data_IF_585266518070
#
_entry.id   IF_585266518070
#
_cell.length_a   1.000
_cell.length_b   1.000
_cell.length_c   1.000
_cell.angle_alpha   90.00
_cell.angle_beta   90.00
_cell.angle_gamma   90.00
#
_symmetry.space_group_name_H-M   'P 1'
#
loop_
_entity.id
_entity.type
_entity.pdbx_description
1 polymer ?
#
# COMPACT_ATOMS: atom_id res chain seq x y z
N UNK A 1 -17.92 38.35 2.36
CA UNK A 1 -17.54 37.25 3.85
C UNK A 1 -18.33 36.18 3.75
N UNK A 2 -19.48 36.17 4.01
CA UNK A 2 -20.17 35.18 3.73
C UNK A 2 -20.73 34.13 2.49
N UNK A 3 -20.43 34.88 1.50
CA UNK A 3 -20.30 34.47 0.15
C UNK A 3 -19.13 33.54 -0.11
N UNK A 4 -17.87 34.18 0.11
CA UNK A 4 -16.87 33.64 -0.03
C UNK A 4 -16.57 32.64 0.92
N UNK A 5 -17.25 32.43 2.19
CA UNK A 5 -17.26 31.31 2.67
C UNK A 5 -18.03 30.07 2.62
N UNK A 6 -19.05 30.44 1.80
CA UNK A 6 -20.34 29.53 1.17
C UNK A 6 -19.30 28.72 0.07
N UNK A 7 -18.97 29.80 -1.25
CA UNK A 7 -18.00 29.12 -2.11
C UNK A 7 -16.93 28.04 -1.51
N UNK A 8 -16.06 28.79 -0.37
CA UNK A 8 -15.31 27.49 0.10
C UNK A 8 -15.24 26.46 0.64
N UNK A 9 -16.66 26.87 0.84
CA UNK A 9 -17.49 25.25 1.96
C UNK A 9 -17.87 24.61 0.60
N UNK A 10 -18.51 25.10 -0.50
CA UNK A 10 -18.60 24.31 -1.37
C UNK A 10 -18.27 23.52 -1.71
N UNK A 11 -16.88 24.14 -2.52
CA UNK A 11 -15.81 23.18 -3.22
C UNK A 11 -14.98 22.69 -2.19
N UNK A 12 -14.57 22.63 -0.90
CA UNK A 12 -14.23 21.75 -0.02
C UNK A 12 -15.19 20.55 -0.31
N UNK A 13 -17.09 20.66 0.13
CA UNK A 13 -17.90 19.36 -0.16
C UNK A 13 -17.77 18.77 -1.00
N UNK A 14 -17.60 19.40 -2.80
CA UNK A 14 -17.09 18.49 -3.61
C UNK A 14 -16.20 17.60 -3.49
N UNK A 15 -14.87 18.88 -3.30
CA UNK A 15 -13.60 17.87 -3.08
C UNK A 15 -14.11 16.51 -2.47
N UNK A 16 -14.19 16.69 -1.52
CA UNK A 16 -14.95 15.49 -0.74
C UNK A 16 -15.61 14.38 -1.15
N UNK A 17 -16.72 14.85 -1.48
CA UNK A 17 -17.64 13.69 -2.73
C UNK A 17 -16.64 13.00 -3.86
N UNK A 18 -15.83 13.71 -4.71
CA UNK A 18 -15.24 13.33 -5.16
C UNK A 18 -14.20 12.26 -4.43
N UNK A 19 -13.75 12.53 -3.69
CA UNK A 19 -12.53 11.73 -3.25
C UNK A 19 -12.92 10.41 -2.47
N UNK A 20 -14.15 10.51 -1.90
CA UNK A 20 -14.82 9.47 -1.54
C UNK A 20 -15.72 8.59 -2.94
N UNK A 21 -16.10 9.16 -3.95
CA UNK A 21 -16.50 8.28 -5.07
C UNK A 21 -15.49 7.38 -5.71
N UNK A 22 -14.01 8.21 -5.63
CA UNK A 22 -12.76 8.05 -6.36
C UNK A 22 -12.08 6.23 -5.31
N UNK A 23 -12.28 6.21 -4.31
CA UNK A 23 -12.79 5.48 -3.50
C UNK A 23 -13.22 3.97 -3.50
N UNK A 24 -14.62 4.11 -3.85
CA UNK A 24 -15.57 3.65 -3.89
C UNK A 24 -15.20 3.10 -5.11
N UNK A 25 -14.99 3.49 -6.29
CA UNK A 25 -14.40 3.20 -7.69
C UNK A 25 -13.44 1.82 -7.57
N UNK A 26 -12.19 2.13 -6.50
CA UNK A 26 -11.28 1.17 -6.09
C UNK A 26 -11.98 -0.30 -5.98
N UNK A 27 -12.88 -0.31 -4.77
CA UNK A 27 -13.46 -1.54 -4.47
C UNK A 27 -14.29 -1.97 -5.57
N UNK A 28 -15.27 -1.65 -6.10
CA UNK A 28 -15.42 -1.80 -7.10
C UNK A 28 -14.99 -1.96 -8.69
N UNK A 29 -13.90 -1.92 -9.24
CA UNK A 29 -13.30 -2.53 -9.60
C UNK A 29 -12.08 -3.94 -9.41
N UNK A 30 -11.82 -3.34 -7.66
CA UNK A 30 -11.41 -4.99 -7.57
C UNK A 30 -12.64 -6.23 -7.61
N UNK A 31 -13.93 -5.86 -6.88
CA UNK A 31 -14.83 -6.99 -6.89
C UNK A 31 -15.39 -7.21 -8.47
N UNK A 32 -14.69 -6.59 -9.59
CA UNK A 32 -15.39 -6.94 -10.30
C UNK A 32 -13.96 -7.84 -11.59
N UNK A 33 -12.79 -7.02 -10.97
CA UNK A 33 -11.56 -8.05 -11.24
C UNK A 33 -11.78 -9.29 -11.40
N UNK A 34 -12.15 -9.97 -9.62
CA UNK A 34 -12.49 -10.99 -9.54
C UNK A 34 -13.65 -11.88 -9.75
N UNK A 35 -14.29 -10.90 -10.10
CA UNK A 35 -15.74 -11.56 -10.82
C UNK A 35 -15.19 -11.73 -12.56
N UNK A 36 -14.75 -10.92 -13.06
CA UNK A 36 -13.93 -11.32 -14.27
C UNK A 36 -13.13 -12.35 -14.31
N UNK A 37 -12.43 -13.11 -13.24
CA UNK A 37 -11.22 -13.53 -13.78
C UNK A 37 -12.15 -14.71 -13.13
N UNK A 38 -13.18 -15.31 -12.21
CA UNK A 38 -13.17 -16.27 -12.02
C UNK A 38 -14.58 -16.99 -12.88
N UNK A 39 -15.18 -16.06 -13.56
CA UNK A 39 -15.75 -16.27 -14.83
C UNK A 39 -15.15 -16.50 -16.47
N UNK A 40 -13.94 -16.15 -16.32
CA UNK A 40 -13.42 -15.95 -17.66
C UNK A 40 -13.86 -15.18 -18.35
N UNK A 41 -14.58 -14.12 -18.10
CA UNK A 41 -15.58 -13.17 -19.10
C UNK A 41 -14.45 -12.42 -19.49
N UNK A 42 -14.39 -12.27 -20.94
CA UNK A 42 -13.68 -11.56 -21.70
C UNK A 42 -14.30 -10.10 -22.25
N UNK A 43 -15.06 -9.92 -22.44
CA UNK A 43 -15.67 -8.70 -22.17
C UNK A 43 -15.83 -7.95 -21.00
N UNK A 44 -16.18 -8.40 -19.99
CA UNK A 44 -16.39 -7.35 -18.57
C UNK A 44 -14.67 -7.63 -17.97
N UNK A 45 -13.21 -8.17 -18.33
CA UNK A 45 -12.40 -7.54 -18.29
C UNK A 45 -11.87 -6.64 -19.57
N UNK A 46 -12.47 -6.29 -20.45
CA UNK A 46 -12.09 -5.71 -21.41
C UNK A 46 -12.10 -4.35 -20.80
N UNK A 47 -13.60 -4.23 -20.28
CA UNK A 47 -14.73 -2.97 -19.68
C UNK A 47 -13.62 -2.99 -18.64
N UNK A 48 -13.18 -3.83 -17.43
CA UNK A 48 -12.30 -3.26 -16.46
C UNK A 48 -10.91 -2.62 -16.77
N UNK A 49 -10.20 -2.74 -17.86
CA UNK A 49 -8.99 -2.72 -18.59
C UNK A 49 -8.70 -1.53 -19.19
N UNK A 50 -9.98 -1.00 -19.61
CA UNK A 50 -10.45 0.71 -20.23
C UNK A 50 -10.13 1.18 -19.56
N UNK A 51 -11.54 0.88 -18.46
CA UNK A 51 -11.72 1.55 -17.10
C UNK A 51 -10.27 1.74 -16.38
N UNK A 52 -9.16 0.71 -16.03
CA UNK A 52 -7.83 0.96 -15.11
C UNK A 52 -7.00 2.14 -15.77
N UNK A 53 -7.27 2.07 -17.42
CA UNK A 53 -6.22 2.45 -18.41
C UNK A 53 -6.61 4.24 -18.12
N UNK A 54 -7.84 4.38 -17.65
CA UNK A 54 -8.49 6.23 -17.55
C UNK A 54 -8.26 5.97 -16.49
N UNK A 55 -8.53 5.70 -15.03
CA UNK A 55 -7.86 5.71 -13.91
C UNK A 55 -6.88 6.00 -13.31
N UNK A 56 -6.11 5.50 -14.36
CA UNK A 56 -4.51 6.06 -13.95
C UNK A 56 -3.67 6.54 -15.18
N UNK A 57 -4.33 7.50 -16.07
CA UNK A 57 -3.62 8.12 -17.09
C UNK A 57 -3.46 9.05 -16.68
N UNK A 58 -3.53 9.77 -15.87
CA UNK A 58 -3.11 11.01 -15.36
C UNK A 58 -1.47 10.81 -14.54
N UNK A 59 -1.25 9.45 -14.27
CA UNK A 59 -0.12 8.68 -14.26
C UNK A 59 1.14 8.28 -15.44
N UNK A 60 2.45 9.49 -15.26
CA UNK A 60 3.23 9.23 -16.66
C UNK A 60 3.75 7.91 -16.55
N UNK A 61 4.19 7.40 -15.26
CA UNK A 61 4.76 6.12 -14.96
C UNK A 61 4.09 4.95 -15.37
N UNK A 62 2.68 5.45 -15.64
CA UNK A 62 1.97 3.95 -16.24
C UNK A 62 1.72 3.56 -17.99
N UNK A 63 2.50 5.39 -18.50
CA UNK A 63 1.96 5.37 -20.08
C UNK A 63 2.72 4.11 -21.30
N UNK A 64 3.75 3.90 -20.31
CA UNK A 64 4.49 2.68 -21.01
C UNK A 64 3.66 0.96 -21.20
N UNK A 65 3.20 0.62 -19.91
CA UNK A 65 2.28 -0.71 -20.20
C UNK A 65 0.77 -0.02 -20.44
N UNK A 66 0.15 1.35 -20.46
CA UNK A 66 -0.71 1.32 -21.23
C UNK A 66 -1.01 1.35 -22.43
N UNK A 67 0.61 1.65 -22.55
CA UNK A 67 0.70 1.52 -24.46
C UNK A 67 1.20 -0.43 -25.15
N UNK A 68 1.60 -0.87 -24.26
CA UNK A 68 1.72 -2.52 -24.27
C UNK A 68 0.17 -3.45 -24.21
N UNK A 69 -0.69 -2.43 -23.17
CA UNK A 69 -2.18 -2.79 -23.04
C UNK A 69 -2.77 -2.67 -24.50
N UNK A 70 -2.62 -1.58 -24.93
CA UNK A 70 -3.48 -1.26 -26.33
C UNK A 70 -3.12 -2.32 -27.18
N UNK A 71 -2.04 -2.55 -27.59
CA UNK A 71 -1.69 -3.16 -28.36
C UNK A 71 -1.96 -4.49 -28.55
N UNK A 72 -1.88 -5.63 -27.15
CA UNK A 72 -1.97 -6.82 -27.05
C UNK A 72 -3.47 -7.13 -26.94
N UNK A 73 -4.41 -6.36 -25.84
CA UNK A 73 -6.00 -6.28 -25.81
C UNK A 73 -6.47 -7.07 -26.96
N UNK A 74 -6.52 -7.03 -28.13
CA UNK A 74 -7.23 -7.86 -29.33
C UNK A 74 -6.77 -8.74 -29.32
N UNK A 75 -5.67 -8.94 -28.98
CA UNK A 75 -5.12 -10.63 -29.30
C UNK A 75 -5.80 -11.61 -27.91
N UNK A 76 -5.74 -11.24 -27.05
CA UNK A 76 -6.11 -11.57 -25.94
C UNK A 76 -7.76 -11.98 -25.50
N UNK A 77 -7.85 -13.59 -25.66
CA UNK A 77 -9.19 -13.99 -25.68
C UNK A 77 -9.75 -14.45 -24.54
N UNK A 78 -9.18 -14.78 -23.70
CA UNK A 78 -9.23 -14.96 -22.27
C UNK A 78 -9.22 -13.96 -21.37
N UNK A 79 -10.28 -13.71 -20.65
CA UNK A 79 -10.78 -12.50 -19.65
C UNK A 79 -9.35 -12.52 -18.80
N UNK A 80 -9.39 -13.84 -17.93
CA UNK A 80 -8.33 -13.81 -16.70
C UNK A 80 -7.03 -13.49 -16.99
N UNK A 81 -6.51 -13.85 -18.58
CA UNK A 81 -5.46 -13.28 -18.93
C UNK A 81 -5.45 -11.83 -19.52
N UNK A 82 -6.32 -11.36 -19.43
CA UNK A 82 -6.07 -9.73 -19.94
C UNK A 82 -6.53 -9.34 -18.36
N UNK A 83 -7.18 -9.80 -17.40
CA UNK A 83 -6.97 -9.02 -15.98
C UNK A 83 -5.37 -8.71 -15.74
N UNK A 84 -4.10 -10.34 -15.96
CA UNK A 84 -3.24 -10.41 -15.14
C UNK A 84 -2.19 -9.69 -15.92
N UNK A 85 -2.54 -9.54 -17.16
CA UNK A 85 -1.54 -8.49 -18.27
C UNK A 85 -1.32 -7.29 -18.09
N UNK A 86 -2.91 -6.77 -17.75
CA UNK A 86 -3.39 -5.37 -17.35
C UNK A 86 -2.77 -5.11 -15.74
N UNK A 87 -3.17 -5.90 -14.72
CA UNK A 87 -2.33 -5.75 -13.71
C UNK A 87 -0.54 -5.71 -13.91
N UNK A 88 0.02 -6.70 -14.59
CA UNK A 88 1.74 -6.88 -14.38
C UNK A 88 2.10 -5.65 -15.29
N UNK A 89 1.12 -4.79 -16.37
CA UNK A 89 1.83 -4.25 -16.82
C UNK A 89 1.74 -2.52 -16.40
N UNK A 90 0.66 -2.36 -16.05
CA UNK A 90 0.32 -0.93 -15.17
C UNK A 90 0.73 -0.73 -13.76
N UNK A 91 0.44 -1.62 -13.11
CA UNK A 91 0.84 -1.54 -11.51
C UNK A 91 2.35 -1.73 -10.80
N UNK A 92 3.08 -2.73 -11.61
CA UNK A 92 4.25 -2.86 -11.27
C UNK A 92 5.27 -1.87 -10.69
N UNK A 93 5.55 -0.66 -11.93
CA UNK A 93 6.07 0.74 -11.68
C UNK A 93 5.58 1.00 -10.19
N UNK A 94 4.23 1.43 -10.00
CA UNK A 94 3.41 1.73 -8.79
C UNK A 94 3.75 0.95 -7.64
N UNK A 95 3.35 -0.37 -7.76
CA UNK A 95 3.80 -0.91 -6.89
C UNK A 95 5.62 -1.32 -6.10
N UNK A 96 6.41 -1.29 -6.79
CA UNK A 96 7.80 -1.13 -6.75
C UNK A 96 7.84 0.76 -5.99
N UNK A 97 7.62 1.47 -6.32
CA UNK A 97 7.37 2.80 -5.87
C UNK A 97 6.64 2.95 -4.16
N UNK A 98 5.59 1.85 -4.14
CA UNK A 98 4.68 1.54 -2.81
C UNK A 98 5.74 0.74 -2.09
N UNK A 99 6.21 -0.42 -2.45
CA UNK A 99 7.75 -0.72 -1.34
C UNK A 99 8.36 -0.11 -1.03
N UNK A 100 9.09 0.92 -1.93
CA UNK A 100 9.91 2.08 -1.08
C UNK A 100 9.54 2.92 -0.36
N UNK A 101 8.18 3.24 -0.34
CA UNK A 101 7.56 4.33 0.76
C UNK A 101 7.34 3.52 1.85
N UNK A 102 6.89 1.74 1.43
CA UNK A 102 6.58 1.06 3.35
C UNK A 102 7.76 1.24 3.57
N UNK A 103 9.35 0.96 2.74
CA UNK A 103 10.53 0.44 3.91
C UNK A 103 10.96 1.85 4.28
N UNK A 104 11.01 3.02 3.50
CA UNK A 104 11.36 4.25 4.53
C UNK A 104 10.61 4.48 5.35
N UNK A 105 8.73 4.47 5.62
CA UNK A 105 8.62 4.73 6.80
C UNK A 105 9.14 3.65 7.77
N UNK A 106 8.58 2.25 7.20
CA UNK A 106 9.32 1.42 8.45
C UNK A 106 11.10 1.94 9.04
N UNK A 107 11.55 1.67 7.82
CA UNK A 107 13.04 2.68 8.68
C UNK A 107 12.93 3.71 9.33
N UNK A 108 11.74 4.70 9.22
CA UNK A 108 11.76 6.38 10.02
C UNK A 108 11.19 5.46 11.45
N UNK A 109 10.22 4.96 11.31
CA UNK A 109 9.78 4.40 12.68
C UNK A 109 10.49 3.63 13.71
N UNK A 110 11.51 3.17 12.61
CA UNK A 110 12.36 1.82 13.31
C UNK A 110 13.39 3.06 14.20
N UNK A 111 14.11 3.65 13.44
CA UNK A 111 14.60 4.43 13.98
C UNK A 111 14.20 5.71 15.42
N UNK A 112 13.24 5.75 14.65
CA UNK A 112 12.84 6.93 16.60
C UNK A 112 12.10 6.05 17.20
N UNK A 113 11.56 4.73 17.50
CA UNK A 113 11.55 4.01 18.39
C UNK A 113 12.86 3.66 19.15
N UNK A 114 14.07 3.25 18.60
CA UNK A 114 15.07 3.33 19.28
C UNK A 114 15.93 4.10 20.09
N UNK A 115 15.35 5.64 19.18
CA UNK A 115 15.81 6.68 19.75
C UNK A 115 15.13 7.31 20.89
N UNK A 116 13.55 6.95 20.83
CA UNK A 116 12.58 7.42 21.94
C UNK A 116 13.17 7.59 23.72
N UNK A 117 13.11 8.65 24.48
CA UNK A 117 13.37 8.17 25.93
C UNK A 117 11.47 8.59 26.47
N UNK A 118 10.85 8.60 25.34
CA UNK A 118 9.57 8.54 25.34
C UNK A 118 8.34 7.82 25.03
N UNK A 119 7.94 6.50 25.70
CA UNK A 119 7.03 5.35 24.79
C UNK A 119 5.20 6.45 24.20
N UNK A 120 4.87 7.45 25.03
CA UNK A 120 3.59 8.32 24.61
C UNK A 120 4.11 9.09 22.81
N UNK A 121 5.70 9.41 22.81
CA UNK A 121 6.19 10.05 21.60
C UNK A 121 6.30 8.98 20.48
N UNK A 122 6.94 8.16 21.09
CA UNK A 122 6.65 7.02 20.09
C UNK A 122 5.40 6.50 19.57
N UNK A 123 4.72 6.35 19.92
CA UNK A 123 2.87 5.89 19.90
C UNK A 123 2.57 6.71 19.16
N UNK A 124 2.92 8.02 19.66
CA UNK A 124 2.07 9.30 18.44
C UNK A 124 3.21 9.38 17.19
N UNK A 125 4.39 9.02 16.91
CA UNK A 125 5.03 8.99 15.67
C UNK A 125 4.62 8.18 14.65
N UNK A 126 4.31 6.91 15.47
CA UNK A 126 3.99 5.39 14.85
C UNK A 126 2.52 5.93 14.25
N UNK A 127 1.65 6.50 14.44
CA UNK A 127 0.45 6.66 14.03
C UNK A 127 0.41 7.79 13.36
N UNK A 128 1.19 8.97 13.26
CA UNK A 128 1.43 9.52 12.52
C UNK A 128 1.80 9.17 11.11
N UNK A 129 3.66 8.76 11.17
CA UNK A 129 3.54 7.92 9.66
C UNK A 129 2.93 6.66 9.16
N UNK A 130 2.04 6.21 10.39
CA UNK A 130 0.97 5.30 9.37
C UNK A 130 0.11 5.88 8.56
N UNK A 131 -0.62 7.22 9.35
CA UNK A 131 -1.34 7.98 8.72
C UNK A 131 -1.05 8.75 7.52
N UNK A 132 0.42 8.82 7.23
CA UNK A 132 0.97 9.95 6.53
C UNK A 132 1.26 8.35 5.42
N UNK A 133 1.76 7.54 5.53
CA UNK A 133 2.04 6.65 4.90
C UNK A 133 0.56 6.35 4.00
N UNK A 134 -0.47 5.69 4.76
CA UNK A 134 -2.17 5.44 4.14
C UNK A 134 -2.55 6.80 3.13
N UNK A 135 -2.19 8.04 3.34
CA UNK A 135 -2.03 9.18 2.52
C UNK A 135 -1.48 8.98 0.75
N UNK A 136 -0.23 9.00 1.23
CA UNK A 136 0.59 8.74 0.06
C UNK A 136 0.54 7.45 -0.72
N UNK A 137 0.09 6.37 -0.08
CA UNK A 137 -0.05 4.91 -0.87
C UNK A 137 -1.39 5.02 -2.19
N UNK A 138 -2.63 5.63 -1.07
CA UNK A 138 -3.42 6.18 -1.70
C UNK A 138 -3.35 7.01 -3.34
N UNK A 139 -2.38 8.15 -2.76
CA UNK A 139 -2.20 9.05 -4.29
C UNK A 139 -1.13 8.63 -4.72
N UNK A 140 -0.60 7.12 -4.73
CA UNK A 140 0.25 6.73 -5.40
C UNK A 140 -0.62 6.18 -7.00
N UNK A 141 -1.23 5.41 -5.94
CA UNK A 141 -2.80 4.16 -6.44
C UNK A 141 -3.48 5.32 -7.32
N UNK A 142 -3.54 6.78 -6.97
CA UNK A 142 -4.41 7.77 -7.93
C UNK A 142 -5.77 8.48 -7.18
N UNK A 143 -6.02 7.27 -6.22
CA UNK A 143 -6.92 7.80 -5.07
C UNK A 143 -6.20 9.11 -4.29
N UNK A 144 -7.30 10.67 -3.99
CA UNK A 144 -6.78 11.61 -3.56
C UNK A 144 -7.80 11.50 -2.49
N UNK A 145 -7.74 11.05 -1.30
CA UNK A 145 -8.34 10.94 0.08
C UNK A 145 -8.08 12.68 0.73
N UNK A 146 -9.41 12.86 0.63
CA UNK A 146 -10.13 14.21 1.05
C UNK A 146 -10.05 13.10 3.02
N UNK A 147 -10.50 14.17 3.66
CA UNK A 147 -10.86 14.34 5.14
C UNK A 147 -11.15 12.60 5.33
N UNK A 148 -12.62 12.81 4.82
CA UNK A 148 -13.60 11.56 4.93
C UNK A 148 -13.22 10.39 4.32
N UNK A 149 -12.40 10.57 3.15
CA UNK A 149 -11.93 9.97 2.07
C UNK A 149 -10.66 9.14 2.79
N UNK A 150 -10.20 10.15 3.52
CA UNK A 150 -8.54 9.19 4.31
C UNK A 150 -9.58 8.34 5.45
N UNK A 151 -10.44 8.81 6.46
CA UNK A 151 -11.00 7.88 7.36
C UNK A 151 -11.30 6.45 6.81
N UNK A 152 -12.45 6.87 6.07
CA UNK A 152 -12.80 5.32 5.27
C UNK A 152 -11.75 4.23 5.18
N UNK A 153 -10.65 4.96 4.49
CA UNK A 153 -9.43 4.72 3.63
C UNK A 153 -8.98 3.59 4.88
N UNK A 154 -8.46 4.10 6.07
CA UNK A 154 -7.99 4.02 7.36
C UNK A 154 -8.75 3.15 7.83
N UNK A 155 -10.23 3.19 8.08
CA UNK A 155 -11.17 2.12 8.70
C UNK A 155 -11.02 0.49 7.89
N UNK A 156 -10.92 0.61 6.33
CA UNK A 156 -10.74 -0.22 5.46
C UNK A 156 -9.30 -0.87 5.88
N UNK A 157 -8.08 -0.11 6.04
CA UNK A 157 -6.85 -0.64 5.95
C UNK A 157 -7.19 -1.63 7.54
N UNK A 158 -7.86 -1.24 8.86
CA UNK A 158 -7.93 -1.63 10.16
C UNK A 158 -8.43 -3.16 10.18
N UNK A 159 -9.87 -2.82 8.98
CA UNK A 159 -10.33 -3.73 8.69
C UNK A 159 -9.84 -4.95 8.23
N UNK A 160 -9.08 -4.92 7.01
CA UNK A 160 -7.82 -5.98 6.48
C UNK A 160 -6.95 -6.44 7.48
N UNK A 161 -6.53 -5.56 8.14
CA UNK A 161 -5.26 -6.07 9.23
C UNK A 161 -6.50 -6.70 10.18
N UNK A 162 -7.43 -6.41 10.29
CA UNK A 162 -8.10 -7.65 11.50
C UNK A 162 -8.49 -8.90 10.79
N UNK A 163 -8.69 -8.62 9.63
CA UNK A 163 -9.52 -10.52 8.70
C UNK A 163 -7.63 -10.89 8.23
N UNK A 164 -7.03 -10.21 8.04
CA UNK A 164 -5.42 -10.90 7.50
C UNK A 164 -4.46 -11.37 8.46
N UNK A 165 -5.00 -10.55 9.64
CA UNK A 165 -4.05 -10.19 10.64
C UNK A 165 -3.96 -10.95 12.28
N UNK A 166 -4.67 -11.98 12.21
CA UNK A 166 -4.65 -12.56 13.83
C UNK A 166 -3.59 -13.47 13.86
N UNK A 167 -3.01 -14.15 12.52
CA UNK A 167 -2.51 -15.67 13.16
C UNK A 167 -1.47 -16.02 12.99
N UNK A 168 -0.24 -15.06 12.13
CA UNK A 168 1.21 -15.33 11.95
C UNK A 168 2.12 -14.63 11.93
N UNK A 169 2.06 -14.39 13.35
CA UNK A 169 3.10 -13.08 13.65
C UNK A 169 4.64 -13.51 14.82
N UNK A 170 3.76 -14.03 14.98
CA UNK A 170 4.31 -14.97 16.84
C UNK A 170 5.69 -15.76 16.43
N UNK A 171 5.77 -16.66 15.65
CA UNK A 171 6.52 -17.78 15.25
C UNK A 171 7.35 -17.78 14.04
N UNK A 172 7.09 -17.15 12.84
CA UNK A 172 7.89 -17.11 11.68
C UNK A 172 8.83 -15.97 11.86
N UNK A 173 8.39 -14.54 12.50
CA UNK A 173 9.41 -13.60 12.78
C UNK A 173 10.46 -14.19 13.70
N UNK A 174 10.16 -14.57 14.60
CA UNK A 174 11.28 -14.98 16.02
C UNK A 174 12.13 -16.34 14.91
N UNK A 175 11.72 -17.33 14.30
CA UNK A 175 12.64 -18.34 13.36
C UNK A 175 13.14 -17.62 12.45
N UNK A 176 12.84 -16.64 11.82
CA UNK A 176 13.45 -15.58 10.81
C UNK A 176 14.59 -15.12 11.34
N UNK A 177 14.49 -14.22 13.04
CA UNK A 177 15.52 -13.58 13.28
C UNK A 177 16.59 -14.49 14.13
N UNK A 178 15.93 -15.62 14.57
CA UNK A 178 16.99 -16.35 15.09
C UNK A 178 17.82 -17.43 14.32
N UNK A 179 16.62 -17.61 13.35
CA UNK A 179 17.68 -18.62 12.30
C UNK A 179 18.21 -18.33 11.67
N UNK A 180 18.74 -16.92 11.29
CA UNK A 180 19.89 -16.13 10.46
C UNK A 180 20.83 -16.06 11.14
N UNK A 181 21.05 -15.76 12.31
CA UNK A 181 21.97 -15.36 13.68
C UNK A 181 21.98 -13.82 13.73
N UNK A 182 20.94 -13.31 13.53
CA UNK A 182 21.32 -11.96 13.04
C UNK A 182 20.41 -11.66 14.86
N UNK A 183 20.06 -12.55 15.14
CA UNK A 183 19.58 -11.93 17.14
C UNK A 183 20.44 -11.25 17.83
N UNK A 184 21.90 -11.88 17.62
CA UNK A 184 23.05 -11.94 18.10
C UNK A 184 23.66 -10.10 18.06
N UNK A 185 22.87 -9.97 17.02
CA UNK A 185 24.25 -8.31 16.72
C UNK A 185 23.18 -7.21 16.94
N UNK A 186 21.98 -7.19 17.61
CA UNK A 186 20.66 -6.47 17.43
C UNK A 186 21.12 -6.05 19.32
N UNK A 187 21.01 -4.15 19.53
CA UNK A 187 20.54 -4.70 21.12
C UNK A 187 19.48 -4.38 20.95
N UNK A 188 19.04 -4.03 22.30
CA UNK A 188 17.78 -4.34 23.14
C UNK A 188 16.98 -3.34 22.25
N UNK A 189 17.28 -2.15 22.22
CA UNK A 189 16.28 -0.58 21.98
C UNK A 189 16.49 -0.76 20.30
N UNK A 190 17.13 -1.23 19.85
CA UNK A 190 17.20 -1.49 18.20
C UNK A 190 16.07 -2.79 17.62
N UNK A 191 16.05 -3.69 18.50
CA UNK A 191 15.50 -4.81 18.15
C UNK A 191 13.69 -4.20 18.46
N UNK A 192 13.37 -3.25 19.73
CA UNK A 192 12.42 -2.94 19.83
C UNK A 192 11.71 -1.76 18.23
N UNK A 193 12.76 -0.98 17.97
CA UNK A 193 12.99 0.02 16.76
C UNK A 193 12.49 -1.22 15.69
N UNK A 194 13.00 -2.65 15.20
CA UNK A 194 12.50 -3.31 14.00
C UNK A 194 11.28 -3.97 14.44
N UNK A 195 10.88 -4.22 15.63
CA UNK A 195 9.67 -4.77 15.92
C UNK A 195 8.48 -3.84 15.17
N UNK A 196 8.84 -2.36 15.92
CA UNK A 196 7.56 -1.13 15.15
C UNK A 196 7.98 -0.26 13.95
N UNK A 197 8.87 -0.94 13.17
CA UNK A 197 9.27 -0.64 12.16
C UNK A 197 8.38 -1.85 10.91
N UNK A 198 8.35 -3.07 11.77
CA UNK A 198 7.83 -3.92 11.32
C UNK A 198 5.96 -3.98 11.07
N UNK A 199 5.42 -3.69 12.34
CA UNK A 199 4.30 -3.09 12.64
C UNK A 199 3.99 -2.04 11.03
N UNK A 200 5.15 -0.93 10.78
CA UNK A 200 4.40 -0.16 9.93
C UNK A 200 4.78 -0.86 8.85
N UNK A 201 5.17 -1.50 8.34
CA UNK A 201 5.22 -2.21 7.52
C UNK A 201 4.46 -2.76 7.12
N UNK A 202 3.57 -3.57 7.60
CA UNK A 202 2.57 -4.30 7.70
C UNK A 202 1.16 -3.52 7.38
N UNK A 203 1.04 -2.65 8.08
CA UNK A 203 -0.12 -1.16 7.43
C UNK A 203 0.22 -1.01 6.53
N UNK A 204 1.21 -0.51 6.02
CA UNK A 204 1.82 -0.05 4.92
C UNK A 204 1.32 -1.29 3.96
N UNK A 205 1.54 -2.81 3.83
CA UNK A 205 0.98 -3.71 2.63
C UNK A 205 -0.24 -3.82 2.91
N UNK A 206 -1.19 -3.57 4.02
CA UNK A 206 -2.58 -3.83 4.26
C UNK A 206 -3.22 -2.17 3.43
N UNK A 207 -2.44 -1.26 3.76
CA UNK A 207 -2.89 0.42 3.16
C UNK A 207 -2.58 -0.22 1.51
N UNK A 208 -1.41 -0.62 1.32
CA UNK A 208 -1.47 -0.79 -0.24
C UNK A 208 -2.81 -1.65 -0.92
N UNK A 209 -2.82 -2.68 -0.69
CA UNK A 209 -3.87 -3.59 -1.14
C UNK A 209 -5.11 -2.95 -0.32
N UNK A 210 -5.77 -2.47 0.33
CA UNK A 210 -6.87 -1.36 0.24
C UNK A 210 -6.70 -0.37 -0.66
N UNK A 211 -5.95 0.07 -1.43
CA UNK A 211 -5.34 1.40 -2.40
C UNK A 211 -5.73 0.84 -3.57
N UNK A 212 -4.92 -0.50 -3.95
CA UNK A 212 -4.98 -0.86 -5.47
C UNK A 212 -5.63 -0.77 -6.43
N UNK A 213 -6.17 -0.12 -7.25
CA UNK A 213 -7.12 -1.04 -8.45
C UNK A 213 -7.46 -2.53 -8.74
N UNK A 214 -6.57 -2.63 -8.31
CA UNK A 214 -6.81 -4.87 -8.78
C UNK A 214 -6.41 -4.94 -8.12
N UNK A 215 -6.54 -6.47 -7.37
CA UNK A 215 -6.05 -7.38 -6.39
C UNK A 215 -4.82 -8.09 -6.94
N UNK A 216 -4.49 -8.74 -6.15
CA UNK A 216 -2.82 -8.89 -6.27
C UNK A 216 -3.15 -10.87 -6.81
N UNK A 217 -3.64 -10.87 -8.56
CA UNK A 217 -3.83 -12.12 -8.83
C UNK A 217 -2.59 -12.45 -10.00
N UNK A 218 -1.68 -11.43 -10.60
CA UNK A 218 -0.66 -11.93 -11.40
C UNK A 218 0.73 -11.84 -10.38
N UNK A 219 0.53 -10.85 -10.25
CA UNK A 219 1.90 -10.31 -9.17
C UNK A 219 1.65 -10.74 -7.65
N UNK A 220 2.82 -10.67 -7.50
CA UNK A 220 3.08 -12.18 -5.88
C UNK A 220 2.93 -10.62 -4.82
N UNK A 221 1.90 -10.99 -4.13
CA UNK A 221 1.45 -9.92 -2.60
C UNK A 221 2.98 -9.59 -2.12
N UNK A 222 3.83 -8.24 -1.71
CA UNK A 222 4.53 -8.09 -0.53
C UNK A 222 4.26 -9.00 0.43
N UNK A 223 5.79 -9.50 0.69
CA UNK A 223 5.73 -10.33 2.05
C UNK A 223 6.48 -9.46 3.25
N UNK A 224 5.97 -9.97 3.82
CA UNK A 224 6.36 -8.90 5.42
C UNK A 224 8.30 -9.47 5.69
N UNK A 225 8.60 -10.79 5.28
CA UNK A 225 9.83 -11.73 4.93
C UNK A 225 10.92 -10.25 4.34
N UNK A 226 10.34 -9.23 3.39
CA UNK A 226 11.18 -9.08 2.55
C UNK A 226 11.65 -8.07 3.11
N UNK A 227 10.46 -6.96 3.87
CA UNK A 227 11.08 -5.85 4.91
C UNK A 227 11.53 -6.39 5.79
N UNK A 228 11.48 -7.53 6.78
CA UNK A 228 12.15 -7.46 7.51
C UNK A 228 13.71 -7.90 7.38
N UNK A 229 14.04 -8.69 6.69
CA UNK A 229 15.41 -8.70 5.72
C UNK A 229 16.28 -7.14 5.47
N UNK A 230 14.93 -6.28 5.05
CA UNK A 230 16.08 -4.81 5.12
C UNK A 230 15.94 -3.86 5.93
N UNK A 231 14.98 -4.05 6.81
CA UNK A 231 14.89 -3.85 8.06
C UNK A 231 16.43 -4.13 9.08
N UNK A 232 16.31 -5.08 9.30
CA UNK A 232 17.73 -5.62 10.09
C UNK A 232 18.79 -5.37 9.21
N UNK A 233 19.00 -5.83 8.64
CA UNK A 233 20.36 -4.82 7.70
C UNK A 233 20.28 -3.66 8.06
N UNK A 234 19.32 -2.83 7.53
CA UNK A 234 19.91 -1.28 8.15
C UNK A 234 19.83 -1.53 9.47
N UNK A 235 19.34 -1.88 10.61
CA UNK A 235 19.49 -1.69 12.01
C UNK A 235 20.91 -2.23 12.23
N UNK A 236 21.57 -2.83 11.99
CA UNK A 236 22.91 -4.00 12.28
C UNK A 236 24.14 -2.69 11.52
N UNK A 237 23.81 -2.38 10.88
CA UNK A 237 24.61 -1.05 9.57
C UNK A 237 24.32 -0.24 10.94
N UNK A 238 23.39 0.33 11.31
CA UNK A 238 23.53 1.60 12.58
C UNK A 238 23.82 1.32 13.48
N UNK A 239 23.99 -0.12 14.42
CA UNK A 239 24.55 -0.50 15.47
C UNK A 239 25.87 -0.25 15.25
N UNK A 240 26.99 -0.47 14.52
CA UNK A 240 28.15 -0.52 14.27
C UNK A 240 28.53 0.64 13.72
N UNK A 241 27.74 1.67 13.39
CA UNK A 241 28.18 2.41 13.37
C UNK A 241 28.21 4.38 14.52
N UNK A 242 27.54 3.52 15.69
CA UNK A 242 27.36 4.07 16.77
C UNK A 242 28.73 3.37 17.85
N UNK A 243 29.08 2.54 17.78
CA UNK A 243 31.09 2.29 17.99
C UNK A 243 31.81 3.07 17.48
#
# INVERSE_FOLDING_TARGET
MATIALLSLLVILIREFLAIARLAEVEKMQKRALDAVARDDPKAARALVDELSAFVAAKPETAAGRRSLAELRGEIIDGANLVRLAETEILSPLDARAKIMILEAAKRVSLITAVSPRALVDIAYVVFEAGRLIRRLSELYGGRPGTLGFFRLARGVLAHLAVTGSIAVGDSFVQQIVGHGLAAKLSAKLGEGVVNGMMTARIGIAAMETARPLPFIAVKRPGLGDFLSALTSFAAKKDGQAE
#
